data_IF_028563433608
#
_entry.id   IF_028563433608
#
_cell.length_a   1.000
_cell.length_b   1.000
_cell.length_c   1.000
_cell.angle_alpha   90.00
_cell.angle_beta   90.00
_cell.angle_gamma   90.00
#
_symmetry.space_group_name_H-M   'P 1'
#
loop_
_entity.id
_entity.type
_entity.pdbx_description
1 polymer ?
#
# COMPACT_ATOMS: atom_id res chain seq x y z
N UNK A 1 28.32 -8.03 7.27
CA UNK A 1 27.22 -9.22 7.30
C UNK A 1 27.78 -10.29 7.57
N UNK A 2 27.13 -11.36 8.45
CA UNK A 2 28.12 -12.43 9.43
C UNK A 2 26.49 -13.72 9.11
N UNK A 3 26.83 -14.51 9.68
CA UNK A 3 26.18 -16.09 9.94
C UNK A 3 26.53 -16.28 11.38
N UNK A 4 25.87 -15.83 12.58
CA UNK A 4 26.51 -16.44 13.76
C UNK A 4 26.19 -17.92 14.52
N UNK A 5 26.53 -18.08 15.25
CA UNK A 5 26.51 -19.59 15.84
C UNK A 5 25.25 -20.34 16.30
N UNK A 6 24.36 -18.90 16.09
CA UNK A 6 22.92 -19.55 15.76
C UNK A 6 22.28 -20.13 14.78
N UNK A 7 22.87 -19.85 13.78
CA UNK A 7 22.50 -19.76 11.95
C UNK A 7 22.08 -19.06 11.52
N UNK A 8 21.85 -17.79 12.59
CA UNK A 8 21.07 -16.47 11.97
C UNK A 8 22.00 -15.39 11.29
N UNK A 9 21.03 -14.73 10.03
CA UNK A 9 22.39 -14.05 9.30
C UNK A 9 21.80 -12.33 10.10
N UNK A 10 23.16 -11.91 10.61
CA UNK A 10 23.40 -10.83 10.91
C UNK A 10 23.93 -9.79 10.04
N UNK A 11 23.69 -8.37 10.12
CA UNK A 11 23.34 -7.35 9.13
C UNK A 11 23.96 -6.75 9.95
N UNK A 12 24.98 -5.75 10.30
CA UNK A 12 25.05 -4.27 11.08
C UNK A 12 25.27 -3.26 10.04
N UNK A 13 24.38 -2.60 10.06
CA UNK A 13 24.26 -0.74 9.67
C UNK A 13 24.85 0.28 10.94
N UNK A 14 25.02 1.13 10.07
CA UNK A 14 25.34 2.48 10.76
C UNK A 14 23.20 2.53 12.03
N UNK A 15 22.67 2.36 11.21
CA UNK A 15 21.36 2.34 12.08
C UNK A 15 21.25 1.63 13.02
N UNK A 16 22.14 0.41 13.17
CA UNK A 16 21.29 -0.79 14.03
C UNK A 16 22.03 -2.33 13.28
N UNK A 17 21.50 -3.09 14.04
CA UNK A 17 21.92 -4.72 13.35
C UNK A 17 20.16 -5.08 12.99
N UNK A 18 20.48 -5.65 12.39
CA UNK A 18 19.37 -6.37 11.41
C UNK A 18 19.62 -7.97 12.29
N UNK A 19 19.05 -8.46 12.69
CA UNK A 19 18.72 -9.85 12.26
C UNK A 19 17.79 -11.24 11.99
N UNK A 20 18.14 -11.96 10.82
CA UNK A 20 17.20 -12.94 10.44
C UNK A 20 17.43 -14.29 11.31
N UNK A 21 16.66 -14.91 11.91
CA UNK A 21 16.56 -16.10 12.23
C UNK A 21 16.78 -17.04 11.27
N UNK A 22 17.51 -18.17 11.41
CA UNK A 22 18.14 -19.10 10.35
C UNK A 22 16.61 -19.79 10.12
N UNK A 23 16.48 -20.31 8.22
CA UNK A 23 15.58 -20.79 8.29
C UNK A 23 15.29 -22.35 8.25
N UNK A 24 14.33 -22.76 8.84
CA UNK A 24 13.18 -23.43 8.46
C UNK A 24 12.33 -24.05 7.67
N UNK A 25 13.01 -25.47 7.17
CA UNK A 25 12.24 -25.97 5.63
C UNK A 25 11.50 -27.05 6.05
N UNK A 26 10.50 -27.51 5.69
CA UNK A 26 9.48 -28.39 5.97
C UNK A 26 8.59 -28.97 4.78
N UNK A 27 8.34 -30.34 4.60
CA UNK A 27 7.51 -30.52 3.28
C UNK A 27 6.45 -31.84 4.21
N UNK A 28 5.41 -31.59 3.64
CA UNK A 28 4.50 -32.74 4.52
C UNK A 28 4.83 -34.25 3.11
N UNK A 29 5.03 -35.49 3.71
CA UNK A 29 5.34 -36.41 2.93
C UNK A 29 3.74 -37.23 3.60
N UNK A 30 2.91 -37.90 2.88
CA UNK A 30 2.08 -38.61 3.36
C UNK A 30 1.38 -38.18 4.70
N UNK A 31 1.00 -36.62 4.77
CA UNK A 31 0.57 -36.08 5.66
C UNK A 31 0.99 -36.53 6.55
N UNK A 32 2.22 -36.29 6.94
CA UNK A 32 3.49 -36.16 8.16
C UNK A 32 4.28 -34.82 7.72
N UNK A 33 4.61 -33.93 8.74
CA UNK A 33 5.57 -32.83 8.45
C UNK A 33 6.71 -33.44 8.68
N UNK A 34 7.60 -33.22 7.60
CA UNK A 34 9.24 -33.32 8.01
C UNK A 34 9.88 -31.96 7.71
N UNK A 35 10.81 -32.03 9.16
CA UNK A 35 11.58 -31.05 8.97
C UNK A 35 13.20 -31.19 8.31
N UNK A 36 13.13 -29.95 6.99
CA UNK A 36 14.88 -30.64 6.14
C UNK A 36 15.73 -29.13 6.49
N UNK A 37 16.75 -29.85 6.89
CA UNK A 37 17.79 -29.38 6.75
C UNK A 37 18.19 -27.67 6.38
N UNK A 38 17.86 -26.19 6.48
CA UNK A 38 18.42 -25.22 6.22
C UNK A 38 19.15 -24.41 6.52
N UNK A 39 19.64 -23.70 5.78
CA UNK A 39 20.85 -22.64 6.43
C UNK A 39 20.76 -21.34 5.73
N UNK A 40 21.54 -20.51 6.11
CA UNK A 40 22.09 -19.40 5.12
C UNK A 40 23.21 -20.00 4.17
N UNK A 41 23.74 -18.96 3.46
CA UNK A 41 24.96 -19.44 2.59
C UNK A 41 25.32 -17.68 2.01
N UNK A 42 26.40 -17.31 2.88
CA UNK A 42 26.96 -16.01 2.45
C UNK A 42 28.03 -16.07 0.92
N UNK A 43 27.63 -15.18 0.33
CA UNK A 43 28.91 -15.08 -0.81
C UNK A 43 29.02 -13.94 -1.11
N UNK A 44 30.62 -13.32 -1.30
CA UNK A 44 30.90 -11.74 -1.78
C UNK A 44 30.93 -11.77 -2.91
N UNK A 45 30.22 -10.86 -3.47
CA UNK A 45 30.23 -10.86 -5.06
C UNK A 45 31.32 -9.76 -5.56
N UNK A 46 31.29 -8.40 -5.03
CA UNK A 46 32.22 -7.82 -4.93
C UNK A 46 32.79 -7.10 -3.42
N UNK A 47 33.44 -6.31 -3.62
CA UNK A 47 34.38 -5.67 -2.14
C UNK A 47 33.10 -4.78 -1.76
N UNK A 48 32.31 -5.31 -0.04
CA UNK A 48 31.13 -4.57 0.42
C UNK A 48 29.89 -4.54 0.05
N UNK A 49 29.48 -5.84 -1.29
CA UNK A 49 28.33 -6.32 -1.56
C UNK A 49 28.26 -8.03 -1.28
N UNK A 50 27.63 -7.94 -0.15
CA UNK A 50 27.27 -9.42 -0.38
C UNK A 50 25.87 -10.06 -0.29
N UNK A 51 25.86 -11.62 -1.09
CA UNK A 51 24.83 -12.11 -1.14
C UNK A 51 24.28 -13.10 -0.61
N UNK A 52 23.11 -13.19 0.34
CA UNK A 52 22.69 -14.50 1.15
C UNK A 52 21.93 -14.91 0.12
N UNK A 53 22.34 -16.31 0.05
CA UNK A 53 21.80 -17.86 -0.38
C UNK A 53 20.91 -18.95 0.44
N UNK A 54 20.36 -19.70 0.03
CA UNK A 54 19.83 -20.77 1.43
C UNK A 54 20.64 -21.98 0.47
N UNK A 55 20.83 -22.49 1.67
CA UNK A 55 21.84 -24.44 1.35
C UNK A 55 20.55 -25.47 2.07
N UNK A 56 19.55 -25.75 1.32
CA UNK A 56 18.48 -26.62 1.32
C UNK A 56 19.08 -28.25 1.62
N UNK A 57 18.73 -29.01 2.28
CA UNK A 57 19.19 -30.10 2.37
C UNK A 57 18.53 -30.93 1.53
N UNK A 58 18.40 -32.21 1.57
CA UNK A 58 18.25 -33.35 0.65
C UNK A 58 16.26 -33.08 0.18
N UNK A 59 15.59 -32.87 -0.77
CA UNK A 59 13.86 -32.72 -0.02
C UNK A 59 13.60 -33.49 -1.42
N UNK A 60 11.88 -34.08 -1.43
CA UNK A 60 11.56 -34.35 -2.40
C UNK A 60 11.06 -33.45 -3.20
N UNK A 61 11.62 -33.28 -4.79
CA UNK A 61 10.97 -32.16 -5.74
C UNK A 61 9.71 -32.43 -5.93
N UNK A 62 9.16 -33.43 -6.05
CA UNK A 62 7.71 -33.93 -6.33
C UNK A 62 6.58 -32.94 -5.40
N UNK A 63 6.70 -32.34 -4.05
CA UNK A 63 5.87 -32.49 -3.05
C UNK A 63 6.35 -30.47 -2.91
N UNK A 64 5.55 -30.30 -1.75
CA UNK A 64 5.73 -29.02 -1.85
C UNK A 64 6.22 -28.25 -0.91
N UNK A 65 7.74 -27.97 -1.07
CA UNK A 65 8.83 -27.40 0.32
C UNK A 65 8.35 -26.52 0.10
N UNK A 66 7.79 -26.00 2.15
CA UNK A 66 7.85 -24.82 2.56
C UNK A 66 9.24 -24.30 3.49
N UNK A 67 9.32 -22.81 2.95
CA UNK A 67 10.67 -22.45 3.78
C UNK A 67 10.27 -21.35 4.45
N UNK A 68 10.50 -21.41 6.07
CA UNK A 68 10.00 -20.37 6.87
C UNK A 68 10.53 -18.45 6.77
N UNK A 69 10.27 -17.58 6.23
CA UNK A 69 10.30 -16.60 6.05
C UNK A 69 11.79 -16.26 5.37
N UNK A 70 12.15 -16.49 4.01
CA UNK A 70 13.06 -15.64 3.68
C UNK A 70 13.07 -14.42 3.55
N UNK A 71 14.15 -13.86 4.66
CA UNK A 71 14.05 -12.03 4.28
C UNK A 71 14.60 -12.02 2.29
N UNK A 72 13.67 -11.74 1.53
CA UNK A 72 14.87 -11.86 -0.19
C UNK A 72 14.76 -10.30 -0.17
N UNK A 73 14.81 -9.56 0.49
CA UNK A 73 15.50 -8.06 0.34
C UNK A 73 14.95 -6.58 1.94
N UNK A 74 15.81 -6.43 1.84
CA UNK A 74 15.56 -5.06 3.15
C UNK A 74 16.59 -3.94 2.39
N UNK A 75 15.68 -2.80 2.67
CA UNK A 75 16.12 -1.39 2.04
C UNK A 75 15.77 -0.19 2.84
N UNK A 76 16.74 0.81 2.69
CA UNK A 76 15.90 1.89 2.93
C UNK A 76 15.29 2.47 2.07
N UNK A 77 14.37 3.43 2.23
CA UNK A 77 13.30 3.79 0.77
C UNK A 77 12.86 5.46 1.98
N UNK A 78 13.66 6.64 1.61
CA UNK A 78 13.38 7.61 2.40
C UNK A 78 14.56 8.78 1.74
N UNK A 79 14.11 10.09 1.73
CA UNK A 79 15.32 11.01 1.44
C UNK A 79 15.66 12.05 2.56
N UNK A 80 16.20 12.98 2.74
CA UNK A 80 16.93 14.21 3.98
C UNK A 80 16.25 14.43 4.96
N UNK A 81 14.67 14.05 5.35
CA UNK A 81 13.85 14.44 5.66
C UNK A 81 12.91 13.33 6.26
N UNK A 82 11.83 14.16 6.46
CA UNK A 82 10.70 12.80 6.99
C UNK A 82 9.38 12.25 6.01
N UNK A 83 10.38 10.40 6.22
CA UNK A 83 9.50 9.92 5.04
C UNK A 83 8.39 8.73 5.47
N UNK A 84 7.25 8.74 5.21
CA UNK A 84 6.82 7.85 5.88
C UNK A 84 5.90 6.88 5.30
N UNK A 85 6.59 5.43 5.44
CA UNK A 85 5.34 4.34 4.31
C UNK A 85 4.05 4.02 5.34
N UNK A 86 3.07 3.56 5.20
CA UNK A 86 1.67 3.25 6.00
C UNK A 86 1.00 2.01 4.36
N UNK A 87 1.10 1.89 3.50
CA UNK A 87 0.74 1.27 2.48
C UNK A 87 1.72 0.35 1.73
N UNK A 88 1.84 -1.08 1.96
CA UNK A 88 2.27 -2.09 0.53
C UNK A 88 2.03 -2.86 0.15
N UNK A 89 1.90 -3.39 -0.86
CA UNK A 89 1.20 -4.63 -1.65
C UNK A 89 2.28 -5.25 -2.85
N UNK A 90 2.79 -6.38 -3.01
CA UNK A 90 2.89 -7.30 -4.15
C UNK A 90 2.17 -7.75 -5.42
N UNK A 91 2.68 -7.60 -6.17
CA UNK A 91 1.88 -8.03 -7.77
C UNK A 91 2.31 -9.67 -7.51
N UNK A 92 1.51 -10.16 -8.53
CA UNK A 92 2.31 -11.87 -8.96
C UNK A 92 3.27 -12.54 -9.92
N UNK A 93 3.83 -10.66 -10.06
CA UNK A 93 5.52 -11.09 -10.52
C UNK A 93 6.57 -10.94 -9.06
N UNK A 94 6.17 -10.67 -8.09
CA UNK A 94 7.07 -10.67 -7.25
C UNK A 94 7.54 -9.11 -6.66
N UNK A 95 6.99 -8.04 -7.91
CA UNK A 95 7.53 -6.91 -7.54
C UNK A 95 6.36 -6.01 -6.28
N UNK A 96 7.40 -5.26 -5.49
CA UNK A 96 6.65 -4.44 -4.30
C UNK A 96 5.92 -3.19 -4.20
N UNK A 97 5.29 -3.25 -3.88
CA UNK A 97 4.77 -1.41 -3.84
C UNK A 97 4.55 -0.90 -2.58
N UNK A 98 5.19 0.37 -2.76
CA UNK A 98 4.95 1.05 -1.18
C UNK A 98 4.12 2.61 -1.25
N UNK A 99 3.85 3.06 -0.94
CA UNK A 99 3.06 4.37 -0.75
C UNK A 99 3.39 5.19 0.63
N UNK A 100 2.97 6.37 0.96
CA UNK A 100 3.08 7.03 2.21
C UNK A 100 3.35 8.67 1.92
N UNK A 101 3.69 9.23 2.87
CA UNK A 101 3.97 10.53 2.92
C UNK A 101 5.24 10.94 3.10
N UNK A 102 6.20 11.84 2.33
CA UNK A 102 7.72 12.37 2.21
C UNK A 102 7.45 13.63 2.45
N UNK A 103 8.59 14.46 3.38
CA UNK A 103 8.99 15.93 3.14
C UNK A 103 10.08 15.84 2.10
N UNK A 104 10.19 15.19 1.94
CA UNK A 104 12.18 15.22 1.52
C UNK A 104 11.91 15.26 0.05
N UNK A 105 12.70 16.31 -0.57
CA UNK A 105 13.06 16.97 -1.72
C UNK A 105 13.85 16.11 -2.68
N UNK A 106 14.79 15.09 -2.04
CA UNK A 106 15.27 14.23 -2.63
C UNK A 106 15.09 12.86 -2.40
N UNK A 107 13.82 12.97 -2.09
CA UNK A 107 13.40 11.11 -2.20
C UNK A 107 13.42 10.61 -3.65
N UNK A 108 13.72 9.39 -2.99
CA UNK A 108 14.30 8.44 -4.49
C UNK A 108 13.37 8.02 -5.61
N UNK A 109 13.33 8.90 -6.82
CA UNK A 109 12.84 8.70 -7.84
C UNK A 109 13.09 8.34 -8.71
N UNK A 110 11.92 7.52 -9.65
CA UNK A 110 12.33 6.93 -11.01
C UNK A 110 11.34 6.64 -12.12
N UNK A 111 11.57 6.91 -13.43
CA UNK A 111 10.23 6.43 -14.63
C UNK A 111 9.36 7.46 -14.15
N UNK A 112 9.05 8.67 -13.56
CA UNK A 112 8.22 9.61 -12.79
C UNK A 112 7.40 10.27 -13.18
N UNK A 113 6.72 10.40 -13.17
CA UNK A 113 5.55 11.47 -13.18
C UNK A 113 5.41 12.51 -12.59
N UNK A 114 5.96 12.90 -11.68
CA UNK A 114 6.73 13.81 -10.50
C UNK A 114 7.85 13.43 -9.88
N UNK A 115 8.51 14.61 -10.07
CA UNK A 115 9.92 13.99 -9.53
C UNK A 115 10.01 15.14 -8.18
N UNK A 116 9.48 16.47 -7.85
CA UNK A 116 9.74 17.05 -6.73
C UNK A 116 7.87 16.94 -6.13
N UNK A 117 8.77 17.20 -4.88
CA UNK A 117 7.89 17.42 -3.66
C UNK A 117 7.30 18.91 -3.91
N UNK A 118 6.16 19.66 -3.33
CA UNK A 118 5.07 20.70 -4.12
C UNK A 118 6.01 21.89 -2.44
N UNK A 119 5.19 21.54 -1.68
CA UNK A 119 5.93 22.14 -0.47
C UNK A 119 4.96 20.86 1.31
N UNK A 120 5.07 21.19 2.14
CA UNK A 120 4.74 20.08 3.30
C UNK A 120 4.88 18.85 2.69
N UNK A 121 3.81 17.68 3.35
CA UNK A 121 3.88 16.24 2.92
C UNK A 121 3.32 15.93 1.54
N UNK A 122 4.09 15.49 0.73
CA UNK A 122 3.32 14.57 -0.40
C UNK A 122 3.44 13.05 -0.33
N UNK A 123 2.49 12.95 -0.88
CA UNK A 123 2.22 11.22 -1.39
C UNK A 123 3.47 10.82 -1.84
N UNK A 124 4.13 9.98 -1.75
CA UNK A 124 5.13 8.95 -2.29
C UNK A 124 4.59 7.48 -2.67
N UNK A 125 4.58 7.28 -4.25
CA UNK A 125 4.61 5.93 -4.60
C UNK A 125 5.18 4.95 -5.62
N UNK A 126 6.21 4.25 -4.86
CA UNK A 126 7.39 3.80 -5.21
C UNK A 126 6.87 2.06 -5.82
N UNK A 127 7.48 1.41 -6.86
CA UNK A 127 7.66 0.28 -7.60
C UNK A 127 8.86 -0.46 -7.01
N UNK A 128 9.03 -1.28 -6.22
CA UNK A 128 10.19 -2.04 -6.78
C UNK A 128 10.25 -3.10 -7.39
N UNK A 129 11.43 -3.98 -8.32
CA UNK A 129 11.46 -4.95 -8.92
C UNK A 129 12.07 -6.10 -7.78
N UNK A 130 11.42 -7.66 -8.14
CA UNK A 130 10.97 -8.60 -7.31
C UNK A 130 12.72 -9.00 -6.23
N UNK A 131 13.31 -8.24 -6.71
CA UNK A 131 15.00 -8.75 -6.22
C UNK A 131 15.38 -7.87 -5.10
N UNK A 132 14.02 -6.33 -4.86
CA UNK A 132 14.42 -5.11 -3.90
C UNK A 132 15.99 -4.53 -4.87
N UNK A 133 16.25 -4.50 -6.03
CA UNK A 133 17.73 -4.28 -6.13
C UNK A 133 17.78 -2.68 -7.31
N UNK A 134 16.53 -2.57 -7.38
CA UNK A 134 15.76 -1.50 -8.45
C UNK A 134 14.72 -0.97 -8.23
N UNK A 135 14.33 0.36 -7.85
CA UNK A 135 12.92 0.76 -8.39
C UNK A 135 12.33 0.96 -9.60
N UNK A 136 11.88 0.21 -9.61
CA UNK A 136 10.86 0.05 -11.58
C UNK A 136 10.30 1.22 -11.61
N UNK A 137 9.41 2.06 -10.63
CA UNK A 137 8.96 3.75 -11.06
C UNK A 137 9.34 4.38 -8.95
N UNK A 138 9.43 5.48 -8.91
CA UNK A 138 8.98 6.28 -7.83
C UNK A 138 8.76 7.45 -7.86
N UNK A 139 7.56 8.34 -7.29
CA UNK A 139 7.01 9.36 -7.77
C UNK A 139 6.19 9.70 -6.57
N UNK A 140 6.45 11.30 -6.91
CA UNK A 140 5.40 12.25 -5.78
C UNK A 140 3.79 12.11 -6.41
N UNK A 141 3.01 12.19 -5.28
CA UNK A 141 1.44 12.93 -5.78
C UNK A 141 1.76 13.85 -4.73
N UNK A 142 0.80 15.03 -4.95
CA UNK A 142 0.39 15.47 -4.25
C UNK A 142 0.22 17.23 -4.83
N UNK A 143 -0.59 18.22 -4.13
CA UNK A 143 -0.68 19.65 -4.28
C UNK A 143 -0.14 20.75 -4.23
N UNK A 144 -0.44 21.61 -3.74
CA UNK A 144 0.30 22.92 -2.52
C UNK A 144 0.67 22.70 -1.77
N UNK A 145 -0.36 21.71 -0.55
CA UNK A 145 -0.51 21.91 0.65
C UNK A 145 0.14 19.90 1.10
N UNK A 146 -0.32 19.60 1.98
CA UNK A 146 0.07 18.03 2.76
C UNK A 146 -0.64 17.22 2.01
N UNK A 147 -0.13 16.56 1.62
CA UNK A 147 -0.90 14.65 1.02
C UNK A 147 -0.70 13.89 1.32
N UNK A 148 -1.31 13.28 1.88
CA UNK A 148 -0.76 11.36 3.11
C UNK A 148 -1.56 10.16 1.90
N UNK A 149 -0.75 8.99 1.84
CA UNK A 149 -1.33 8.03 1.02
C UNK A 149 -1.69 7.15 2.27
N UNK A 150 -2.31 6.67 2.67
CA UNK A 150 -2.47 5.74 3.66
C UNK A 150 -2.70 4.01 3.32
N UNK A 151 -3.25 4.03 2.23
CA UNK A 151 -3.25 2.43 1.48
C UNK A 151 -3.32 2.41 0.05
N UNK A 152 -2.74 1.53 -0.53
CA UNK A 152 -2.48 0.86 -1.95
C UNK A 152 -3.03 -0.65 -2.54
N UNK A 153 -3.30 -0.83 -3.52
CA UNK A 153 -3.91 -2.00 -3.89
C UNK A 153 -3.08 -2.02 -5.12
N UNK A 154 -2.94 -3.13 -5.74
CA UNK A 154 -2.75 -3.62 -6.89
C UNK A 154 -3.39 -4.36 -7.91
N UNK A 155 -3.94 -4.11 -9.00
CA UNK A 155 -4.49 -4.89 -10.08
C UNK A 155 -3.56 -5.94 -10.60
N UNK A 156 -4.31 -6.69 -11.38
CA UNK A 156 -3.55 -8.07 -12.15
C UNK A 156 -3.05 -7.32 -13.32
N UNK A 157 -3.01 -6.11 -13.81
CA UNK A 157 -2.51 -5.71 -14.96
C UNK A 157 -0.81 -4.72 -14.38
N UNK A 158 -1.21 -4.91 -13.00
CA UNK A 158 0.35 -4.09 -12.36
C UNK A 158 -0.03 -2.70 -11.79
N UNK A 159 -1.19 -2.08 -11.90
CA UNK A 159 -1.45 -0.76 -11.81
C UNK A 159 -2.05 -0.61 -10.24
N UNK A 160 -1.04 0.47 -9.90
CA UNK A 160 -1.24 0.47 -8.38
C UNK A 160 -2.25 1.81 -8.00
N UNK A 161 -3.56 1.28 -7.37
CA UNK A 161 -4.57 2.41 -6.72
C UNK A 161 -4.00 2.46 -5.68
N UNK A 162 -4.18 3.76 -4.85
CA UNK A 162 -3.50 4.33 -3.94
C UNK A 162 -4.75 5.29 -3.11
N UNK A 163 -5.22 5.51 -1.99
CA UNK A 163 -5.94 6.38 -1.45
C UNK A 163 -5.30 7.09 -0.02
N UNK A 164 -5.94 7.88 -0.04
CA UNK A 164 -5.67 9.30 1.50
C UNK A 164 -6.77 10.27 1.82
N UNK A 165 -5.77 11.24 2.42
CA UNK A 165 -6.07 12.48 2.13
C UNK A 165 -5.86 13.38 1.49
N UNK A 166 -5.90 14.43 1.11
CA UNK A 166 -5.30 15.43 0.43
C UNK A 166 -5.92 16.65 1.36
N UNK A 167 -4.84 17.62 1.50
CA UNK A 167 -5.34 19.04 1.81
C UNK A 167 -5.23 20.20 0.30
N UNK A 168 -4.44 19.66 -0.45
CA UNK A 168 -4.52 20.36 -1.64
C UNK A 168 -5.66 20.22 -2.49
N UNK A 169 -6.28 22.00 -2.73
CA UNK A 169 -7.15 22.16 -3.60
C UNK A 169 -7.17 21.79 -5.31
N UNK A 170 -5.71 21.59 -5.60
CA UNK A 170 -5.04 21.26 -6.73
C UNK A 170 -4.10 20.09 -6.95
N UNK A 171 -5.04 19.49 -6.14
CA UNK A 171 -4.14 17.80 -6.29
C UNK A 171 -4.43 17.21 -7.67
N UNK A 172 -3.38 16.59 -8.12
CA UNK A 172 -3.58 15.92 -9.15
C UNK A 172 -4.55 14.84 -10.17
N UNK A 173 -5.40 15.20 -10.90
CA UNK A 173 -6.79 14.58 -11.27
C UNK A 173 -6.56 14.15 -13.04
N UNK A 174 -7.14 13.49 -12.96
CA UNK A 174 -7.21 12.47 -14.66
C UNK A 174 -8.50 11.83 -14.42
N UNK A 175 -9.27 12.30 -14.94
CA UNK A 175 -10.50 11.74 -15.77
C UNK A 175 -11.44 11.27 -14.50
N UNK A 176 -11.60 12.70 -13.62
CA UNK A 176 -12.22 12.41 -12.46
C UNK A 176 -13.96 12.04 -12.47
N UNK A 177 -14.46 11.60 -11.46
CA UNK A 177 -15.49 11.45 -10.96
C UNK A 177 -16.04 12.62 -9.80
N UNK A 178 -15.47 13.38 -9.35
CA UNK A 178 -15.49 14.88 -8.24
C UNK A 178 -13.64 15.31 -8.91
N UNK A 179 -14.24 16.75 -10.08
CA UNK A 179 -13.44 17.11 -10.42
C UNK A 179 -12.44 18.51 -9.17
N UNK A 180 -13.18 18.73 -8.16
CA UNK A 180 -13.40 20.01 -8.02
C UNK A 180 -12.98 19.24 -5.77
N UNK A 181 -12.00 19.93 -5.09
CA UNK A 181 -11.93 19.93 -3.71
C UNK A 181 -13.37 19.83 -3.14
N UNK A 182 -14.12 19.37 -2.31
CA UNK A 182 -15.42 19.27 -1.63
C UNK A 182 -15.39 20.35 -1.18
N UNK A 183 -14.21 20.78 -0.35
CA UNK A 183 -14.43 21.73 0.82
C UNK A 183 -13.86 21.09 2.52
N UNK A 184 -13.75 22.18 3.58
CA UNK A 184 -13.72 21.72 4.45
C UNK A 184 -12.63 21.71 4.76
N UNK A 185 -11.85 21.01 5.77
CA UNK A 185 -9.88 20.80 6.15
C UNK A 185 -9.16 19.91 4.93
N UNK A 186 -10.30 19.02 4.42
CA UNK A 186 -9.41 18.02 3.88
C UNK A 186 -10.48 16.61 2.90
N UNK A 187 -9.88 16.58 1.96
CA UNK A 187 -10.91 15.72 0.97
C UNK A 187 -9.87 14.35 1.46
N UNK A 188 -10.85 13.35 0.99
CA UNK A 188 -9.92 11.79 0.53
C UNK A 188 -9.35 11.99 -1.02
N UNK A 189 -8.57 11.14 -1.42
CA UNK A 189 -8.12 11.29 -2.63
C UNK A 189 -8.06 9.55 -3.34
N UNK A 190 -8.53 8.98 -4.30
CA UNK A 190 -8.10 8.06 -5.16
C UNK A 190 -7.46 8.15 -6.19
N UNK A 191 -6.04 7.46 -6.24
CA UNK A 191 -5.46 8.09 -7.51
C UNK A 191 -5.19 6.35 -8.10
N UNK A 192 -5.28 6.10 -9.34
CA UNK A 192 -4.55 4.46 -10.23
C UNK A 192 -3.72 5.33 -11.10
N UNK A 193 -2.65 4.48 -10.81
CA UNK A 193 -0.93 4.43 -11.56
C UNK A 193 -1.00 3.19 -12.67
N UNK A 194 -0.70 3.81 -13.77
CA UNK A 194 -0.18 2.95 -14.72
C UNK A 194 0.92 2.19 -14.37
N UNK A 195 1.24 0.73 -15.24
CA UNK A 195 2.10 0.02 -14.26
C UNK A 195 3.72 0.45 -14.18
N UNK A 196 3.73 1.41 -15.07
CA UNK A 196 5.42 1.89 -15.30
C UNK A 196 5.12 2.72 -14.23
N UNK A 197 4.35 3.54 -13.79
CA UNK A 197 4.09 5.06 -13.09
C UNK A 197 4.12 6.32 -13.26
N UNK A 198 4.10 6.55 -15.13
CA UNK A 198 4.51 7.19 -15.89
C UNK A 198 2.95 8.03 -16.46
N UNK A 199 1.83 7.03 -15.88
CA UNK A 199 0.59 7.90 -16.28
C UNK A 199 -0.68 7.74 -14.85
N UNK A 200 -1.27 8.86 -14.78
CA UNK A 200 -2.34 8.43 -14.06
C UNK A 200 -3.51 7.95 -15.19
N UNK A 201 -4.32 6.89 -14.21
CA UNK A 201 -4.78 5.88 -15.04
C UNK A 201 -6.35 6.20 -15.17
N UNK A 202 -6.74 7.12 -13.58
CA UNK A 202 -7.92 8.14 -13.05
C UNK A 202 -6.81 8.59 -11.99
N UNK A 203 -8.21 9.72 -11.50
CA UNK A 203 -7.40 9.95 -10.17
C UNK A 203 -8.61 11.43 -9.89
N UNK A 204 -9.07 11.21 -8.50
CA UNK A 204 -10.09 12.00 -7.91
C UNK A 204 -10.01 12.53 -7.08
N UNK A 205 -10.63 13.39 -6.73
CA UNK A 205 -11.13 13.72 -4.90
C UNK A 205 -12.40 13.28 -4.74
N UNK A 206 -12.76 12.62 -3.62
CA UNK A 206 -13.37 12.05 -2.94
C UNK A 206 -13.93 12.75 -1.45
N UNK A 207 -14.88 13.57 -1.37
CA UNK A 207 -15.75 14.11 -0.07
C UNK A 207 -16.57 15.37 -0.24
N UNK A 208 -17.00 16.27 0.68
CA UNK A 208 -17.92 16.90 0.58
C UNK A 208 -17.15 18.30 1.28
N UNK A 209 -18.01 18.59 1.75
CA UNK A 209 -17.79 19.88 2.97
C UNK A 209 -17.34 20.28 4.27
N UNK A 210 -16.72 18.93 4.64
CA UNK A 210 -16.54 18.00 5.70
C UNK A 210 -15.12 17.55 5.55
N UNK A 211 -14.36 16.96 6.88
CA UNK A 211 -13.05 16.26 6.93
C UNK A 211 -13.35 15.16 6.13
N UNK A 212 -12.94 14.39 5.03
CA UNK A 212 -13.25 13.28 4.58
C UNK A 212 -11.85 12.53 4.15
N UNK A 213 -11.47 11.28 4.87
CA UNK A 213 -10.24 10.26 4.48
C UNK A 213 -10.75 9.13 3.66
N UNK A 214 -9.73 8.36 2.83
CA UNK A 214 -9.90 6.93 2.60
C UNK A 214 -8.83 6.61 3.50
N UNK A 215 -9.05 5.66 3.59
CA UNK A 215 -8.04 4.80 4.86
C UNK A 215 -7.91 3.22 4.18
N UNK A 216 -8.52 2.74 3.34
CA UNK A 216 -8.21 1.33 3.09
C UNK A 216 -9.14 1.13 1.48
N UNK A 217 -8.14 0.27 0.85
CA UNK A 217 -8.39 0.00 -0.91
C UNK A 217 -8.43 -1.38 -1.06
N UNK A 218 -8.81 -2.15 -1.69
CA UNK A 218 -9.21 -3.36 -2.45
C UNK A 218 -9.38 -3.21 -4.10
N UNK A 219 -8.85 -4.22 -4.30
CA UNK A 219 -9.12 -4.54 -6.14
C UNK A 219 -9.30 -5.88 -6.57
N UNK A 220 -10.65 -6.25 -6.87
CA UNK A 220 -10.95 -7.57 -7.34
C UNK A 220 -10.28 -7.88 -8.63
N UNK A 221 -10.47 -8.92 -8.70
CA UNK A 221 -9.97 -10.16 -10.20
C UNK A 221 -10.03 -9.32 -11.67
N UNK A 222 -11.60 -8.64 -11.10
CA UNK A 222 -11.86 -8.02 -12.89
C UNK A 222 -11.69 -6.23 -12.73
N UNK A 223 -10.25 -5.90 -11.52
CA UNK A 223 -9.97 -4.86 -11.82
C UNK A 223 -10.87 -3.19 -10.95
N UNK A 224 -12.34 -3.98 -10.53
CA UNK A 224 -13.23 -2.79 -9.80
C UNK A 224 -12.61 -2.65 -8.44
N UNK A 225 -12.61 -1.48 -8.14
CA UNK A 225 -12.01 -0.69 -6.75
C UNK A 225 -13.30 -0.35 -5.99
N UNK A 226 -12.71 -1.04 -4.96
CA UNK A 226 -13.38 -0.95 -4.00
C UNK A 226 -12.46 0.30 -2.30
N UNK A 227 -12.85 1.22 -1.89
CA UNK A 227 -12.25 1.97 -1.08
C UNK A 227 -13.64 2.11 0.37
N UNK A 228 -12.55 2.19 1.19
CA UNK A 228 -13.24 2.65 3.08
C UNK A 228 -12.51 3.88 3.11
N UNK A 229 -13.49 4.63 4.15
CA UNK A 229 -13.23 5.89 4.81
C UNK A 229 -13.76 6.55 5.81
N UNK A 230 -13.32 7.60 6.17
CA UNK A 230 -14.31 8.20 7.13
C UNK A 230 -14.40 9.60 6.53
N UNK A 231 -15.59 10.63 6.45
CA UNK A 231 -16.75 11.48 5.94
C UNK A 231 -16.92 12.01 7.52
N UNK A 232 -16.59 13.44 7.47
CA UNK A 232 -17.62 14.24 8.74
C UNK A 232 -18.85 15.37 7.59
N UNK A 233 -18.56 15.06 6.33
CA UNK A 233 -19.59 16.04 5.33
C UNK A 233 -20.97 15.47 5.21
N UNK A 234 -22.09 16.09 5.45
CA UNK A 234 -22.91 15.71 4.98
C UNK A 234 -23.56 15.82 3.82
N UNK A 235 -22.65 16.31 2.61
CA UNK A 235 -22.76 16.43 1.31
C UNK A 235 -21.55 15.12 0.40
N UNK A 236 -21.12 14.21 1.36
CA UNK A 236 -20.47 13.57 0.48
C UNK A 236 -21.30 12.97 -0.34
N UNK A 237 -20.17 12.63 -1.70
CA UNK A 237 -20.73 11.99 -2.85
C UNK A 237 -21.18 10.55 -2.88
N UNK A 238 -22.61 10.59 -2.65
CA UNK A 238 -23.31 9.45 -2.38
C UNK A 238 -24.01 9.02 -3.81
N UNK A 239 -23.87 7.44 -3.76
CA UNK A 239 -24.48 7.12 -5.39
C UNK A 239 -24.98 5.46 -4.91
N UNK A 240 -26.62 5.76 -5.49
CA UNK A 240 -26.97 4.30 -4.78
C UNK A 240 -26.74 3.95 -3.47
N UNK A 241 -27.00 4.74 -2.62
CA UNK A 241 -26.49 4.23 -0.92
C UNK A 241 -27.61 3.11 -0.59
N UNK A 242 -26.36 3.05 0.45
CA UNK A 242 -27.38 2.02 1.40
C UNK A 242 -28.00 2.33 3.09
N UNK A 243 -26.90 3.73 2.87
CA UNK A 243 -27.21 4.88 3.32
C UNK A 243 -26.83 6.39 3.28
N UNK A 244 -28.12 7.10 2.88
CA UNK A 244 -28.01 8.49 2.05
C UNK A 244 -27.41 9.51 2.85
N UNK A 245 -27.59 9.11 4.01
CA UNK A 245 -26.98 10.32 5.13
C UNK A 245 -26.14 10.66 6.02
N UNK A 246 -25.06 11.22 6.12
CA UNK A 246 -23.92 11.27 7.89
C UNK A 246 -25.29 11.09 9.28
N UNK A 247 -24.62 10.09 9.89
CA UNK A 247 -25.67 9.94 10.84
C UNK A 247 -25.19 10.84 12.39
N UNK A 248 -23.75 10.84 12.20
CA UNK A 248 -22.93 10.98 13.75
C UNK A 248 -21.82 12.36 12.80
N UNK A 249 -20.82 12.16 14.02
CA UNK A 249 -19.80 13.57 13.64
C UNK A 249 -18.96 12.59 12.33
N UNK A 250 -18.56 11.23 12.80
CA UNK A 250 -17.73 10.97 11.43
C UNK A 250 -18.31 9.69 11.49
N UNK A 251 -19.00 9.33 10.12
CA UNK A 251 -19.76 7.93 9.42
C UNK A 251 -18.31 7.57 8.60
N UNK A 252 -18.12 6.48 8.66
CA UNK A 252 -17.37 5.11 7.57
C UNK A 252 -18.15 5.88 6.57
N UNK A 253 -17.33 5.47 5.20
CA UNK A 253 -17.76 5.88 3.79
C UNK A 253 -17.29 4.48 2.96
N UNK A 254 -18.18 3.91 2.36
CA UNK A 254 -17.85 2.88 1.08
C UNK A 254 -17.93 3.59 -0.61
N UNK A 255 -17.47 2.70 -1.41
CA UNK A 255 -17.39 2.93 -2.53
C UNK A 255 -17.02 1.86 -3.30
N UNK A 256 -17.81 2.16 -4.58
CA UNK A 256 -16.68 0.73 -5.56
C UNK A 256 -16.49 1.99 -6.70
N UNK A 257 -15.41 1.57 -7.94
CA UNK A 257 -15.23 2.14 -9.06
C UNK A 257 -15.19 0.94 -9.95
N UNK A 258 -15.61 1.17 -11.04
CA UNK A 258 -15.12 0.35 -12.54
C UNK A 258 -13.89 1.07 -12.54
N UNK A 259 -13.01 -0.28 -13.11
CA UNK A 259 -11.48 -0.43 -13.42
C UNK A 259 -10.90 1.06 -14.09
N UNK A 260 -11.75 1.58 -14.79
CA UNK A 260 -11.67 3.08 -15.45
C UNK A 260 -12.00 4.62 -14.51
N UNK A 261 -12.49 4.21 -13.02
CA UNK A 261 -12.54 4.53 -12.22
C UNK A 261 -14.18 5.24 -11.80
N UNK A 262 -14.95 5.03 -12.83
CA UNK A 262 -16.27 5.43 -12.92
C UNK A 262 -17.07 4.74 -11.53
N UNK A 263 -18.09 5.78 -10.93
CA UNK A 263 -18.50 4.96 -9.92
C UNK A 263 -19.52 4.31 -10.03
N UNK A 264 -19.99 2.81 -9.32
CA UNK A 264 -21.07 2.39 -9.13
C UNK A 264 -21.97 2.25 -7.99
N UNK A 265 -21.45 2.92 -6.70
CA UNK A 265 -21.93 2.87 -5.89
C UNK A 265 -21.10 3.73 -4.71
N UNK A 266 -21.35 4.24 -4.07
CA UNK A 266 -20.92 5.28 -2.48
C UNK A 266 -22.09 5.48 -1.57
N UNK A 267 -21.79 4.78 -0.47
CA UNK A 267 -22.59 4.87 0.78
C UNK A 267 -21.82 5.54 2.08
N UNK A 268 -22.39 6.29 2.77
CA UNK A 268 -22.13 6.22 4.44
C UNK A 268 -22.62 4.43 4.93
N UNK A 269 -21.59 4.50 6.48
CA UNK A 269 -22.01 3.30 7.07
C UNK A 269 -21.97 3.39 8.22
N UNK A 270 -22.85 4.23 9.21
CA UNK A 270 -22.47 4.80 10.81
C UNK A 270 -23.88 4.77 11.23
N UNK A 271 -23.56 5.34 12.41
CA UNK A 271 -24.52 5.58 13.27
C UNK A 271 -24.73 6.88 14.13
N UNK A 272 -25.25 7.21 15.11
CA UNK A 272 -25.62 8.48 15.87
C UNK A 272 -24.33 8.56 16.76
N UNK A 273 -22.96 8.20 16.66
CA UNK A 273 -22.00 8.08 17.49
C UNK A 273 -21.12 9.46 16.99
N UNK A 274 -20.00 9.28 18.06
CA UNK A 274 -19.25 10.23 17.72
C UNK A 274 -17.93 9.97 16.33
N UNK A 275 -17.45 8.72 16.52
CA UNK A 275 -16.87 8.14 15.59
C UNK A 275 -17.20 6.95 14.93
N UNK A 276 -17.46 6.68 13.38
CA UNK A 276 -17.22 5.77 12.93
C UNK A 276 -16.26 4.95 11.78
N UNK A 277 -15.55 4.76 12.00
CA UNK A 277 -14.19 4.25 10.79
C UNK A 277 -14.18 3.09 9.71
N UNK A 278 -14.01 3.12 8.93
CA UNK A 278 -13.78 1.83 8.08
C UNK A 278 -12.41 1.86 7.97
N UNK A 279 -11.83 0.90 8.56
CA UNK A 279 -10.27 0.38 9.08
C UNK A 279 -9.41 -0.67 7.79
N UNK A 280 -10.22 -0.85 7.19
CA UNK A 280 -9.88 -2.10 6.27
C UNK A 280 -10.97 -3.01 5.41
N UNK A 281 -10.66 -2.79 4.07
CA UNK A 281 -11.96 -3.37 3.26
C UNK A 281 -10.77 -4.88 2.56
N UNK A 282 -11.79 -6.12 2.19
CA UNK A 282 -11.13 -6.86 1.61
C UNK A 282 -12.36 -7.36 0.31
N UNK A 283 -11.89 -7.51 -0.64
CA UNK A 283 -12.81 -8.94 -1.57
C UNK A 283 -12.05 -9.53 -2.09
N UNK A 284 -12.57 -10.65 -2.22
CA UNK A 284 -12.56 -11.75 -3.36
C UNK A 284 -13.61 -11.83 -4.10
N UNK A 285 -13.36 -12.92 -5.05
CA UNK A 285 -14.66 -13.21 -6.03
C UNK A 285 -16.27 -13.00 -5.45
N UNK A 286 -16.32 -13.23 -4.76
CA UNK A 286 -17.86 -13.70 -3.77
C UNK A 286 -17.90 -12.25 -2.66
N UNK A 287 -17.07 -11.83 -1.98
CA UNK A 287 -17.97 -11.16 -0.93
C UNK A 287 -16.95 -9.91 -0.71
N UNK A 288 -17.29 -8.60 -0.52
CA UNK A 288 -16.88 -7.73 0.27
C UNK A 288 -17.13 -7.82 1.74
N UNK A 289 -15.88 -7.36 2.19
CA UNK A 289 -15.59 -7.32 3.86
C UNK A 289 -15.77 -5.42 4.17
N UNK A 290 -15.69 -4.61 4.69
CA UNK A 290 -15.18 -4.13 5.59
C UNK A 290 -15.32 -3.77 6.55
N UNK A 291 -14.14 -3.65 7.24
CA UNK A 291 -13.95 -3.66 8.60
C UNK A 291 -14.22 -2.10 9.19
N UNK A 292 -15.44 -2.12 10.53
CA UNK A 292 -15.74 -1.15 11.23
C UNK A 292 -15.24 -1.17 12.76
N UNK A 293 -14.44 0.01 13.41
CA UNK A 293 -13.63 0.57 14.22
C UNK A 293 -14.96 1.30 14.97
N UNK A 294 -16.00 0.74 15.82
CA UNK A 294 -16.31 1.99 16.83
C UNK A 294 -15.52 2.57 18.10
N UNK A 295 -15.43 2.91 17.99
CA UNK A 295 -14.89 4.22 19.30
C UNK A 295 -16.17 4.60 20.29
N UNK A 296 -16.39 3.39 21.47
CA UNK A 296 -17.49 4.09 22.41
C UNK A 296 -17.10 4.86 23.38
N UNK A 297 -18.06 5.53 23.74
CA UNK A 297 -17.28 6.87 24.38
C UNK A 297 -16.62 7.15 25.71
#
# INVERSE_FOLDING_TARGET
>A
VAIDELGDLVIKTAAGVVTHRRPVARQTIEGLVQEIPARFQLSQTTPGMWQAGLDVGRYDATQKLVIDPVLVFSTFLGGSRDDQAFGIAVDAQGCVYVCGQTTSTDFPTAGTQRNQNSSGYDVFVSKFSPTGSNLIYSTYLGGNDNDRGFHLAVDASGCAVVVGQTFSINYPISKPFQANYGGGDRDGFITKLSPNGAALVFSSFVGGSGSDDLTCVAVDPVGNVYAGGNSSSTNFPVLKPFQAANRGNFDSVALKLTPEGAPVYATYLGGGGRYDSAVGITVNAVLLFVGLQYVTP
#
